data_IF_948257336605
#
_entry.id   IF_948257336605
#
_cell.length_a   1.000
_cell.length_b   1.000
_cell.length_c   1.000
_cell.angle_alpha   90.00
_cell.angle_beta   90.00
_cell.angle_gamma   90.00
#
_symmetry.space_group_name_H-M   'P 1'
#
loop_
_entity.id
_entity.type
_entity.pdbx_description
1 polymer ?
#
# COMPACT_ATOMS: atom_id res chain seq x y z
N UNK A 1 1.84 -19.95 1.81
CA UNK A 1 2.21 -19.04 1.84
C UNK A 1 1.41 -18.67 3.50
N UNK A 2 2.55 -18.71 4.57
CA UNK A 2 1.25 -17.95 5.74
C UNK A 2 1.37 -17.03 5.89
N UNK A 3 -0.30 -16.93 5.75
CA UNK A 3 -0.69 -15.62 6.08
C UNK A 3 -0.48 -14.69 7.25
N UNK A 4 0.40 -13.26 7.08
CA UNK A 4 0.50 -12.56 7.81
C UNK A 4 -0.56 -11.88 8.00
N UNK A 5 -0.74 -11.64 9.63
CA UNK A 5 -2.08 -10.66 9.59
C UNK A 5 -1.35 -9.38 9.01
N UNK A 6 -2.29 -8.17 8.30
CA UNK A 6 -2.25 -7.46 8.35
C UNK A 6 -3.64 -6.17 8.83
N UNK A 7 -3.32 -5.06 9.79
CA UNK A 7 -5.02 -4.24 10.49
C UNK A 7 -4.36 -2.63 10.00
N UNK A 8 -5.56 -2.12 9.92
CA UNK A 8 -5.19 -0.56 10.05
C UNK A 8 -5.21 -0.13 10.91
N UNK A 9 -5.56 -1.05 12.57
CA UNK A 9 -6.02 -1.05 13.68
C UNK A 9 -3.83 -1.09 14.59
N UNK A 10 -4.37 -0.42 15.40
CA UNK A 10 -3.05 -0.50 15.90
C UNK A 10 -2.82 -1.44 17.28
N UNK A 11 -3.46 -2.53 16.73
CA UNK A 11 -3.31 -3.72 17.72
C UNK A 11 -4.76 -5.17 16.77
N UNK A 12 -4.07 -6.80 17.28
CA UNK A 12 -5.40 -7.56 16.60
C UNK A 12 -6.26 -8.00 17.74
N UNK A 13 -7.26 -7.64 17.79
CA UNK A 13 -8.10 -8.28 18.93
C UNK A 13 -8.05 -10.05 19.19
N UNK A 14 -7.68 -10.49 20.20
CA UNK A 14 -7.64 -11.76 20.90
C UNK A 14 -5.83 -12.14 20.46
N UNK A 15 -5.21 -11.00 20.57
CA UNK A 15 -3.63 -11.50 20.28
C UNK A 15 -3.37 -10.27 20.96
N UNK A 16 -2.22 -10.58 21.56
CA UNK A 16 -0.75 -9.79 22.22
C UNK A 16 0.43 -9.86 21.66
N UNK A 17 0.57 -8.55 21.29
CA UNK A 17 1.86 -8.02 20.19
C UNK A 17 3.42 -8.58 21.26
N UNK A 18 4.08 -9.39 21.23
CA UNK A 18 4.98 -10.16 21.79
C UNK A 18 6.56 -9.62 21.55
N UNK A 19 6.28 -8.92 20.33
CA UNK A 19 7.32 -8.37 19.95
C UNK A 19 7.55 -7.31 18.49
N UNK A 20 8.47 -5.71 18.70
CA UNK A 20 8.36 -5.04 17.64
C UNK A 20 9.61 -5.37 16.42
N UNK A 21 9.37 -5.61 15.48
CA UNK A 21 10.28 -5.43 14.17
C UNK A 21 11.38 -4.67 13.41
N UNK A 22 10.19 -3.20 13.80
CA UNK A 22 10.46 -1.92 12.83
C UNK A 22 8.98 -1.88 12.13
N UNK A 23 10.13 -0.85 11.47
CA UNK A 23 8.99 -0.27 10.50
C UNK A 23 8.78 -1.46 9.42
N UNK A 24 7.37 -1.97 9.13
CA UNK A 24 7.52 -2.18 7.47
C UNK A 24 6.55 -1.06 6.40
N UNK A 25 7.84 -1.52 5.00
CA UNK A 25 7.68 -0.72 4.08
C UNK A 25 7.32 -1.15 3.26
N UNK A 26 7.03 -0.69 1.93
CA UNK A 26 7.23 -0.84 0.05
C UNK A 26 6.63 -0.04 -0.50
N UNK A 27 7.22 0.72 -1.27
CA UNK A 27 7.06 1.48 -2.66
C UNK A 27 6.90 1.04 -3.63
N UNK A 28 6.21 1.58 -4.75
CA UNK A 28 5.74 1.96 -6.21
C UNK A 28 6.00 2.90 -6.74
N UNK A 29 6.85 3.43 -7.85
CA UNK A 29 6.58 4.22 -8.30
C UNK A 29 5.67 3.93 -9.82
N UNK A 30 4.72 4.64 -10.66
CA UNK A 30 3.77 3.83 -11.54
C UNK A 30 3.99 5.15 -12.75
N UNK A 31 4.80 5.01 -13.90
CA UNK A 31 4.57 6.38 -14.96
C UNK A 31 3.03 5.93 -15.10
N UNK A 32 2.32 6.70 -15.72
CA UNK A 32 1.04 7.33 -16.37
C UNK A 32 1.46 7.63 -17.81
N UNK A 33 1.72 6.72 -19.02
CA UNK A 33 2.01 6.60 -20.14
C UNK A 33 0.63 7.04 -20.52
N UNK A 34 -0.59 6.94 -20.04
CA UNK A 34 -1.62 7.35 -20.41
C UNK A 34 -1.78 8.96 -19.95
N UNK A 35 -1.04 9.58 -19.57
CA UNK A 35 -1.07 11.28 -19.29
C UNK A 35 -1.60 11.83 -20.35
N UNK A 36 -1.34 11.63 -21.42
CA UNK A 36 -1.73 12.54 -23.05
C UNK A 36 -2.95 12.29 -23.43
N UNK A 37 -3.65 10.94 -23.40
CA UNK A 37 -4.91 10.15 -23.52
C UNK A 37 -6.16 10.14 -23.08
N UNK A 38 -5.64 10.00 -22.02
CA UNK A 38 -6.82 10.14 -20.75
C UNK A 38 -7.04 12.36 -20.56
N UNK A 39 -5.50 12.50 -20.40
CA UNK A 39 -6.13 13.99 -20.73
C UNK A 39 -7.13 14.56 -21.55
N UNK A 40 -6.97 14.07 -22.85
CA UNK A 40 -7.67 14.72 -23.53
C UNK A 40 -9.09 14.02 -24.17
N UNK A 41 -9.36 12.88 -23.76
CA UNK A 41 -10.50 12.54 -23.21
C UNK A 41 -11.41 13.18 -21.62
N UNK A 42 -10.89 13.71 -20.87
CA UNK A 42 -11.18 13.91 -20.02
C UNK A 42 -12.05 15.35 -19.78
N UNK A 43 -11.27 16.21 -21.12
CA UNK A 43 -11.38 17.47 -21.42
C UNK A 43 -13.13 17.48 -21.73
N UNK A 44 -14.17 17.09 -21.80
CA UNK A 44 -15.60 16.33 -21.58
C UNK A 44 -15.86 16.00 -20.74
N UNK A 45 -15.43 15.52 -19.62
CA UNK A 45 -16.11 15.29 -18.70
C UNK A 45 -16.32 15.92 -17.44
N UNK A 46 -17.51 16.53 -17.33
CA UNK A 46 -17.56 17.10 -15.78
C UNK A 46 -17.44 16.30 -14.75
N UNK A 47 -16.33 16.23 -13.90
CA UNK A 47 -16.16 15.96 -12.59
C UNK A 47 -16.02 14.39 -12.22
N UNK A 48 -16.17 13.72 -13.44
CA UNK A 48 -16.52 12.30 -12.93
C UNK A 48 -15.03 11.23 -12.74
N UNK A 49 -15.24 9.63 -12.59
CA UNK A 49 -14.18 9.46 -12.08
C UNK A 49 -13.42 8.91 -13.52
N UNK A 50 -12.25 8.74 -13.27
CA UNK A 50 -10.83 8.37 -14.27
C UNK A 50 -10.57 6.57 -14.30
N UNK A 51 -11.82 6.16 -14.63
CA UNK A 51 -11.73 4.55 -14.73
C UNK A 51 -9.72 3.87 -14.95
N UNK A 52 -9.45 4.28 -15.57
CA UNK A 52 -8.07 3.51 -15.95
C UNK A 52 -7.19 4.31 -15.09
N UNK A 53 -7.22 5.14 -15.08
CA UNK A 53 -6.40 5.60 -13.64
C UNK A 53 -6.80 5.06 -12.19
N UNK A 54 -8.14 5.14 -11.90
CA UNK A 54 -8.26 4.66 -10.85
C UNK A 54 -7.82 3.03 -10.29
N UNK A 55 -7.81 2.22 -11.53
CA UNK A 55 -7.47 0.77 -12.19
C UNK A 55 -6.08 0.47 -12.00
N UNK A 56 -5.38 1.62 -12.06
CA UNK A 56 -3.75 1.84 -12.06
C UNK A 56 -3.34 1.94 -10.81
N UNK A 57 -3.65 2.82 -10.20
CA UNK A 57 -3.43 3.54 -8.98
C UNK A 57 -4.37 2.17 -7.56
N UNK A 58 -5.17 1.29 -7.78
CA UNK A 58 -5.73 0.09 -7.33
C UNK A 58 -4.54 -0.98 -7.57
N UNK A 59 -3.76 -1.63 -8.43
CA UNK A 59 -2.73 -1.88 -9.27
C UNK A 59 -1.61 -1.59 -8.23
N UNK A 60 -1.49 -0.43 -8.28
CA UNK A 60 -0.25 0.17 -7.25
C UNK A 60 -0.48 -0.11 -5.86
N UNK A 61 -1.26 -0.02 -5.56
CA UNK A 61 -1.64 0.12 -4.05
C UNK A 61 -1.41 -1.29 -3.51
N UNK A 62 -1.84 -2.25 -4.18
CA UNK A 62 -1.39 -4.15 -3.86
C UNK A 62 -0.09 -4.41 -4.34
N UNK A 63 0.07 -4.16 -5.39
CA UNK A 63 1.76 -4.30 -5.49
C UNK A 63 3.05 -3.80 -4.12
N UNK A 64 2.49 -2.37 -4.10
CA UNK A 64 3.12 -1.82 -2.42
C UNK A 64 2.68 -2.29 -1.10
N UNK A 65 1.79 -3.28 -0.99
CA UNK A 65 0.91 -4.02 0.45
C UNK A 65 1.78 -5.20 0.28
N UNK A 66 1.74 -5.63 -1.06
CA UNK A 66 2.78 -6.95 -1.14
C UNK A 66 4.19 -7.03 -1.00
N UNK A 67 4.77 -5.87 -1.28
CA UNK A 67 6.23 -5.64 -0.89
C UNK A 67 6.67 -5.00 0.86
N UNK A 68 5.51 -4.20 1.23
CA UNK A 68 5.36 -4.45 2.43
C UNK A 68 5.32 -5.20 3.79
N UNK A 69 4.64 -6.32 2.65
CA UNK A 69 4.38 -7.53 3.51
C UNK A 69 5.65 -8.44 3.69
N UNK A 70 6.03 -8.63 2.28
CA UNK A 70 7.33 -9.21 2.24
C UNK A 70 8.68 -8.78 2.81
N UNK A 71 8.58 -7.54 2.99
CA UNK A 71 9.94 -6.88 4.07
C UNK A 71 9.41 -6.91 5.48
N UNK A 72 8.22 -7.21 5.93
CA UNK A 72 7.63 -7.60 7.05
C UNK A 72 7.96 -9.31 7.62
N UNK A 73 7.90 -9.90 6.78
CA UNK A 73 8.72 -11.39 6.59
C UNK A 73 9.86 -11.30 6.51
N UNK A 74 10.70 -10.63 6.07
CA UNK A 74 12.28 -10.15 6.22
C UNK A 74 12.62 -9.72 7.24
N UNK A 75 11.72 -9.41 7.65
CA UNK A 75 11.82 -8.70 9.50
C UNK A 75 12.26 -9.65 10.30
N UNK A 76 11.19 -10.65 10.35
CA UNK A 76 10.61 -11.64 11.10
C UNK A 76 9.54 -11.57 11.69
N UNK A 77 8.85 -10.59 10.94
CA UNK A 77 7.31 -10.46 11.62
C UNK A 77 6.27 -11.44 11.56
N UNK A 78 5.11 -11.29 11.92
CA UNK A 78 4.01 -12.31 11.96
C UNK A 78 2.62 -11.41 11.31
N UNK A 79 2.65 -10.08 12.22
CA UNK A 79 1.48 -9.11 11.81
C UNK A 79 2.66 -7.64 11.26
N UNK A 80 1.38 -7.09 10.77
CA UNK A 80 1.60 -5.56 10.05
C UNK A 80 0.44 -4.63 11.03
N UNK A 81 0.83 -4.08 12.05
CA UNK A 81 -0.87 -3.28 12.85
C UNK A 81 -0.30 -1.82 12.36
N UNK A 82 -1.49 -1.02 12.47
CA UNK A 82 -0.99 0.43 12.04
C UNK A 82 -0.89 0.72 10.89
N UNK A 83 -1.25 -0.44 9.81
CA UNK A 83 -0.92 -0.25 8.28
C UNK A 83 -1.45 1.14 7.46
N UNK A 84 -0.91 1.89 7.02
CA UNK A 84 -1.13 3.18 6.06
C UNK A 84 -0.56 3.15 4.38
N UNK A 85 -1.58 3.92 3.64
CA UNK A 85 -0.82 3.91 2.34
C UNK A 85 -0.63 5.78 2.30
N UNK A 86 0.45 6.09 1.63
CA UNK A 86 1.03 7.49 1.35
C UNK A 86 1.00 7.03 0.04
N UNK A 87 0.38 8.50 -1.24
CA UNK A 87 1.11 8.79 -2.48
C UNK A 87 1.49 10.01 -2.60
N UNK A 88 2.27 10.49 -3.54
CA UNK A 88 3.32 11.75 -4.09
C UNK A 88 3.41 11.50 -5.39
N UNK A 89 2.79 12.62 -5.81
CA UNK A 89 3.14 12.76 -7.28
C UNK A 89 4.54 13.51 -7.35
N UNK A 90 5.16 12.56 -8.27
CA UNK A 90 6.86 13.04 -8.70
C UNK A 90 7.33 13.32 -9.53
N UNK A 91 5.95 13.79 -10.59
CA UNK A 91 6.58 14.64 -11.62
C UNK A 91 4.92 14.49 -12.95
N UNK A 92 5.38 15.25 -13.62
CA UNK A 92 3.63 15.51 -14.68
C UNK A 92 2.96 14.34 -15.22
N UNK A 93 3.61 12.90 -14.76
CA UNK A 93 2.64 11.69 -15.34
C UNK A 93 3.48 10.72 -14.42
N UNK A 94 3.78 10.75 -13.45
CA UNK A 94 4.26 10.23 -12.38
C UNK A 94 3.95 9.93 -10.88
N UNK A 95 3.27 8.67 -10.35
CA UNK A 95 2.67 8.59 -9.37
C UNK A 95 3.62 7.91 -8.24
N UNK A 96 3.81 8.04 -6.96
CA UNK A 96 4.16 6.81 -6.10
C UNK A 96 3.16 6.54 -5.15
N UNK A 97 2.82 4.84 -4.85
CA UNK A 97 2.41 4.82 -4.07
C UNK A 97 2.79 3.95 -3.17
N UNK A 98 3.09 4.18 -1.79
CA UNK A 98 4.16 3.66 -0.45
C UNK A 98 2.59 3.24 0.84
N UNK A 99 2.97 1.89 1.22
CA UNK A 99 2.38 1.32 2.22
C UNK A 99 3.43 1.04 3.08
N UNK A 100 3.33 1.57 4.20
CA UNK A 100 3.73 1.28 5.36
C UNK A 100 3.04 0.96 6.71
N UNK A 101 3.74 0.38 7.99
CA UNK A 101 3.24 -0.10 9.06
C UNK A 101 4.21 -0.42 10.43
N UNK A 102 3.70 -1.15 11.03
CA UNK A 102 4.46 -1.65 12.40
C UNK A 102 5.08 -3.04 12.30
N UNK A 103 5.96 -3.73 12.00
CA UNK A 103 5.80 -4.84 11.94
C UNK A 103 6.25 -5.44 13.72
N UNK A 104 5.53 -6.43 13.37
CA UNK A 104 5.25 -7.25 15.01
C UNK A 104 5.08 -8.30 15.08
N UNK A 105 5.77 -9.08 16.30
CA UNK A 105 5.30 -10.45 16.39
C UNK A 105 3.55 -10.67 17.24
N UNK A 106 3.08 -11.18 17.00
CA UNK A 106 2.01 -11.66 17.93
C UNK A 106 1.77 -12.82 17.86
N UNK A 107 1.10 -13.29 19.42
CA UNK A 107 0.49 -14.45 19.81
C UNK A 107 -0.90 -14.61 19.96
N UNK A 108 -1.54 -15.66 20.01
CA UNK A 108 -2.80 -15.32 20.46
C UNK A 108 -3.33 -15.77 22.02
N UNK A 109 -3.61 -14.42 22.37
CA UNK A 109 -4.14 -14.64 24.47
C UNK A 109 -4.92 -15.63 24.64
#
# INVERSE_FOLDING_TARGET
>A
MEDIIVVTTESVPGYRIVEIKGIARGGIVKATHLGRDITAFFRNIKGGEVKEYTQMMAEAREEALKRMILYAKELGANAVVNVRFATANIGSSVAEVYAYGTAVVVEKE
#
